data_IF_593420728184
#
_entry.id   IF_593420728184
#
_cell.length_a   1.000
_cell.length_b   1.000
_cell.length_c   1.000
_cell.angle_alpha   90.00
_cell.angle_beta   90.00
_cell.angle_gamma   90.00
#
_symmetry.space_group_name_H-M   'P 1'
#
loop_
_entity.id
_entity.type
_entity.pdbx_description
1 polymer ?
#
# COMPACT_ATOMS: atom_id res chain seq x y z
N UNK A 1 18.89 -0.06 -13.65
CA UNK A 1 17.45 -0.38 -14.76
C UNK A 1 17.12 1.10 -14.87
N UNK A 2 16.80 2.13 -16.01
CA UNK A 2 16.33 3.31 -16.25
C UNK A 2 14.86 3.01 -16.00
N UNK A 3 14.12 4.25 -15.33
CA UNK A 3 12.58 4.27 -14.93
C UNK A 3 12.22 4.70 -16.43
N UNK A 4 10.82 3.97 -16.75
CA UNK A 4 10.16 4.01 -18.28
C UNK A 4 8.93 4.51 -17.59
N UNK A 5 8.48 5.34 -18.38
CA UNK A 5 7.12 5.90 -18.56
C UNK A 5 5.61 4.81 -18.63
N UNK A 6 4.87 5.07 -17.16
CA UNK A 6 4.28 4.49 -16.82
C UNK A 6 2.99 5.18 -16.08
N UNK A 7 1.48 5.00 -16.76
CA UNK A 7 0.42 5.52 -16.31
C UNK A 7 -0.83 4.04 -15.99
N UNK A 8 -1.38 3.99 -15.16
CA UNK A 8 -2.24 3.11 -14.71
C UNK A 8 -3.56 3.32 -15.54
N UNK A 9 -3.70 4.30 -16.06
CA UNK A 9 -5.05 5.03 -17.17
C UNK A 9 -4.47 4.83 -18.11
N UNK A 10 -3.20 4.75 -18.95
CA UNK A 10 -2.93 4.78 -20.21
C UNK A 10 -2.17 3.52 -20.48
N UNK A 11 -3.04 2.50 -20.87
CA UNK A 11 -2.66 0.99 -21.17
C UNK A 11 -1.41 1.05 -22.29
N UNK A 12 -1.18 2.10 -23.25
CA UNK A 12 -0.17 2.04 -24.03
C UNK A 12 1.02 2.28 -23.31
N UNK A 13 1.60 2.85 -22.15
CA UNK A 13 2.22 3.05 -21.51
C UNK A 13 3.04 1.28 -20.86
N UNK A 14 1.67 0.42 -20.75
CA UNK A 14 2.11 -0.71 -19.63
C UNK A 14 3.30 -1.85 -20.36
N UNK A 15 3.38 -1.49 -21.84
CA UNK A 15 4.24 -2.62 -22.54
C UNK A 15 5.94 -1.92 -21.92
N UNK A 16 6.04 -0.74 -21.62
CA UNK A 16 7.34 -0.47 -21.67
C UNK A 16 8.25 -0.59 -20.80
N UNK A 17 7.71 -1.10 -19.70
CA UNK A 17 9.18 -2.00 -18.82
C UNK A 17 9.37 -3.13 -19.34
N UNK A 18 9.06 -3.62 -20.19
CA UNK A 18 8.69 -5.18 -20.87
C UNK A 18 9.79 -5.26 -22.09
N UNK A 19 10.59 -3.62 -22.40
CA UNK A 19 11.14 -3.62 -23.67
C UNK A 19 12.63 -4.59 -23.19
N UNK A 20 12.97 -4.85 -22.50
CA UNK A 20 14.16 -5.12 -21.56
C UNK A 20 14.34 -6.37 -20.80
N UNK A 21 14.65 -6.66 -19.65
CA UNK A 21 14.84 -8.17 -19.30
C UNK A 21 14.11 -9.08 -18.99
N UNK A 22 13.47 -10.16 -19.10
CA UNK A 22 11.90 -10.58 -18.72
C UNK A 22 11.97 -10.49 -17.34
N UNK A 23 10.63 -9.80 -16.82
CA UNK A 23 10.15 -9.55 -15.72
C UNK A 23 9.60 -10.83 -14.94
N UNK A 24 9.80 -11.58 -14.16
CA UNK A 24 8.57 -12.41 -13.19
C UNK A 24 7.96 -12.50 -12.01
N UNK A 25 8.75 -11.07 -11.66
CA UNK A 25 7.74 -10.85 -10.65
C UNK A 25 7.55 -9.29 -10.33
N UNK A 26 6.29 -8.81 -9.63
CA UNK A 26 5.88 -7.60 -10.20
C UNK A 26 5.82 -6.71 -8.22
N UNK A 27 6.35 -5.55 -7.84
CA UNK A 27 5.91 -4.90 -6.86
C UNK A 27 5.01 -3.42 -7.07
N UNK A 28 3.26 -4.11 -6.45
CA UNK A 28 2.25 -3.25 -6.91
C UNK A 28 1.87 -2.16 -5.55
N UNK A 29 1.98 -1.06 -6.13
CA UNK A 29 1.49 0.34 -5.12
C UNK A 29 -0.09 0.66 -5.76
N UNK A 30 -0.91 1.24 -4.41
CA UNK A 30 -2.19 1.32 -4.89
C UNK A 30 -2.15 2.93 -5.55
N UNK A 31 -2.65 3.02 -6.58
CA UNK A 31 -2.84 4.29 -7.13
C UNK A 31 -3.73 5.34 -6.88
N UNK A 32 -3.21 6.54 -6.67
CA UNK A 32 -4.40 7.80 -6.44
C UNK A 32 -5.56 7.83 -7.23
N UNK A 33 -6.08 7.06 -7.45
CA UNK A 33 -7.80 7.04 -8.61
C UNK A 33 -8.65 6.56 -7.69
N UNK A 34 -9.97 6.30 -8.27
CA UNK A 34 -11.27 6.15 -7.73
C UNK A 34 -11.48 5.23 -7.13
N UNK A 35 -10.99 4.00 -7.92
CA UNK A 35 -11.75 2.65 -7.79
C UNK A 35 -9.84 2.04 -8.48
N UNK A 36 -9.34 2.06 -7.31
CA UNK A 36 -7.91 1.35 -7.70
C UNK A 36 -7.68 0.26 -7.82
N UNK A 37 -8.60 -0.73 -7.32
CA UNK A 37 -8.36 -2.11 -7.61
C UNK A 37 -8.38 -2.45 -9.63
N UNK A 38 -9.35 -1.63 -9.99
CA UNK A 38 -9.64 -1.80 -11.26
C UNK A 38 -8.65 -1.56 -12.10
N UNK A 39 -7.94 -0.96 -12.75
CA UNK A 39 -6.43 -0.70 -13.29
C UNK A 39 -5.27 -1.78 -12.84
N UNK A 40 -5.14 -2.19 -11.28
CA UNK A 40 -4.31 -3.22 -11.01
C UNK A 40 -4.62 -4.46 -11.86
N UNK A 41 -5.72 -4.82 -11.13
CA UNK A 41 -6.58 -6.02 -11.78
C UNK A 41 -5.96 -6.59 -13.44
N UNK A 42 -6.45 -4.85 -13.91
CA UNK A 42 -6.39 -5.30 -15.69
C UNK A 42 -4.73 -5.67 -15.81
N UNK A 43 -4.21 -4.83 -15.36
CA UNK A 43 -2.41 -4.54 -15.41
C UNK A 43 -2.15 -6.33 -15.16
N UNK A 44 -2.37 -6.89 -13.68
CA UNK A 44 -1.86 -7.85 -12.95
C UNK A 44 -2.08 -8.94 -14.58
N UNK A 45 -3.48 -9.08 -15.17
CA UNK A 45 -3.95 -9.98 -15.94
C UNK A 45 -3.07 -9.94 -17.24
N UNK A 46 -3.06 -8.61 -17.66
CA UNK A 46 -1.93 -8.55 -18.63
C UNK A 46 -1.23 -8.71 -18.85
N UNK A 47 -0.42 -8.66 -18.00
CA UNK A 47 1.51 -8.81 -17.68
C UNK A 47 1.52 -10.47 -17.36
N UNK A 48 0.59 -11.13 -16.76
CA UNK A 48 0.73 -12.24 -16.94
C UNK A 48 0.44 -12.91 -18.01
N UNK A 49 -0.67 -12.67 -18.98
CA UNK A 49 -1.35 -13.47 -19.91
C UNK A 49 -0.10 -13.25 -21.27
N UNK A 50 0.02 -11.91 -20.99
CA UNK A 50 1.12 -11.22 -22.52
C UNK A 50 2.85 -11.61 -22.18
N UNK A 51 3.06 -11.23 -20.96
CA UNK A 51 4.20 -11.40 -20.63
C UNK A 51 5.13 -12.57 -19.28
N UNK A 52 4.05 -13.24 -19.37
CA UNK A 52 4.42 -14.40 -18.55
C UNK A 52 4.57 -14.44 -16.78
N UNK A 53 4.53 -12.66 -16.04
CA UNK A 53 4.82 -12.45 -15.18
C UNK A 53 3.82 -13.81 -13.98
N UNK A 54 4.81 -14.18 -12.90
CA UNK A 54 4.01 -15.12 -12.20
C UNK A 54 3.36 -14.94 -10.72
N UNK A 55 4.74 -13.34 -10.26
CA UNK A 55 4.83 -13.07 -8.74
C UNK A 55 4.22 -12.07 -8.88
N UNK A 56 3.06 -11.69 -7.57
CA UNK A 56 3.05 -10.71 -7.22
C UNK A 56 2.78 -10.35 -5.70
N UNK A 57 4.08 -9.10 -5.07
CA UNK A 57 3.85 -8.42 -3.64
C UNK A 57 3.01 -7.31 -3.63
N UNK A 58 1.87 -6.82 -3.38
CA UNK A 58 0.94 -5.89 -2.79
C UNK A 58 0.87 -5.58 -1.46
N UNK A 59 0.92 -3.86 -1.77
CA UNK A 59 1.30 -3.21 -0.38
C UNK A 59 -0.46 -3.16 0.07
N UNK A 60 -1.11 -3.60 1.43
CA UNK A 60 -2.27 -3.03 1.07
C UNK A 60 -2.88 -2.59 2.44
N UNK A 61 -1.82 -2.26 3.62
CA UNK A 61 -2.16 -1.65 5.05
C UNK A 61 -2.64 -2.58 5.76
N UNK A 62 -2.93 -2.41 7.36
CA UNK A 62 -3.26 -2.96 8.40
C UNK A 62 -4.77 -3.39 8.15
N UNK A 63 -5.73 -2.06 7.41
CA UNK A 63 -7.39 -2.26 7.89
C UNK A 63 -7.69 -3.49 6.15
N UNK A 64 -6.74 -3.49 5.18
CA UNK A 64 -7.24 -4.63 4.42
C UNK A 64 -8.30 -5.78 5.16
N UNK A 65 -9.17 -6.02 4.03
CA UNK A 65 -10.36 -6.61 4.55
C UNK A 65 -11.02 -7.41 3.15
N UNK A 66 -10.76 -8.56 2.98
CA UNK A 66 -11.55 -9.72 1.55
C UNK A 66 -12.58 -8.95 1.33
N UNK A 67 -13.11 -8.30 2.20
CA UNK A 67 -14.96 -8.53 1.89
C UNK A 67 -15.35 -6.77 1.51
N UNK A 68 -14.04 -5.78 1.26
CA UNK A 68 -14.52 -4.42 0.82
C UNK A 68 -13.94 -4.00 -0.10
N UNK A 69 -14.37 -3.38 -0.80
CA UNK A 69 -13.52 -2.75 -1.95
C UNK A 69 -12.37 -1.83 -2.04
N UNK A 70 -11.49 -2.24 -2.26
CA UNK A 70 -9.87 -1.70 -2.11
C UNK A 70 -9.10 -2.64 -2.79
N UNK A 71 -8.15 -2.68 -1.77
CA UNK A 71 -6.69 -3.74 -1.99
C UNK A 71 -7.26 -5.55 -1.70
N UNK A 72 -8.20 -4.90 -0.66
CA UNK A 72 -8.81 -6.61 -0.35
C UNK A 72 -9.10 -7.17 -1.84
N UNK A 73 -9.87 -6.56 -2.68
CA UNK A 73 -10.33 -7.04 -3.94
C UNK A 73 -9.07 -7.41 -4.79
N UNK A 74 -7.70 -6.88 -4.99
CA UNK A 74 -6.75 -7.20 -5.63
C UNK A 74 -6.13 -8.43 -5.16
N UNK A 75 -6.35 -8.53 -3.45
CA UNK A 75 -5.73 -9.61 -2.78
C UNK A 75 -6.89 -10.93 -3.22
N UNK A 76 -7.93 -10.78 -2.92
CA UNK A 76 -8.86 -11.73 -3.65
C UNK A 76 -8.86 -12.38 -5.08
N UNK A 77 -8.23 -11.26 -6.29
CA UNK A 77 -7.75 -11.50 -7.39
C UNK A 77 -6.73 -12.76 -7.40
N UNK A 78 -5.95 -12.73 -6.30
CA UNK A 78 -4.89 -13.50 -6.35
C UNK A 78 -5.44 -14.85 -6.15
N UNK A 79 -6.29 -14.87 -4.58
CA UNK A 79 -6.38 -15.82 -4.49
C UNK A 79 -7.13 -16.73 -5.69
N UNK A 80 -8.38 -16.19 -6.07
CA UNK A 80 -8.97 -16.33 -7.38
C UNK A 80 -8.06 -16.99 -8.77
N UNK A 81 -6.88 -16.64 -8.86
CA UNK A 81 -5.98 -16.39 -9.69
C UNK A 81 -4.84 -17.57 -9.77
N UNK A 82 -4.35 -18.09 -8.65
CA UNK A 82 -3.82 -18.76 -8.16
C UNK A 82 -2.25 -18.17 -8.33
N UNK A 83 -2.01 -16.64 -8.55
CA UNK A 83 -0.54 -16.42 -8.87
C UNK A 83 0.22 -16.57 -7.40
N UNK A 84 1.75 -16.26 -7.51
CA UNK A 84 2.49 -16.43 -6.12
C UNK A 84 2.19 -15.20 -5.99
N UNK A 85 1.96 -15.01 -4.46
CA UNK A 85 1.33 -13.72 -4.60
C UNK A 85 2.21 -13.38 -2.94
N UNK A 86 2.47 -12.21 -2.29
CA UNK A 86 2.55 -11.58 -1.34
C UNK A 86 2.08 -10.70 -0.63
N UNK A 87 1.19 -10.32 0.18
CA UNK A 87 0.57 -9.27 0.56
C UNK A 87 0.80 -8.52 2.14
N UNK A 88 1.42 -7.73 1.62
CA UNK A 88 2.35 -6.24 2.64
C UNK A 88 1.08 -5.45 3.48
N UNK A 89 0.69 -5.54 4.72
CA UNK A 89 -0.38 -5.00 5.54
C UNK A 89 0.48 -3.89 6.28
N UNK A 90 1.54 -3.40 6.28
CA UNK A 90 1.51 -2.07 7.38
C UNK A 90 1.11 -1.51 7.59
N UNK A 91 0.93 -1.15 9.32
CA UNK A 91 0.75 0.12 9.82
C UNK A 91 0.83 1.37 9.14
N UNK A 92 -0.01 2.08 9.29
CA UNK A 92 -0.22 3.65 8.69
C UNK A 92 -0.61 4.42 9.51
N UNK A 93 -0.21 5.66 9.40
CA UNK A 93 -1.03 7.04 10.11
C UNK A 93 -2.09 6.87 10.10
N UNK A 94 -2.63 6.45 10.76
CA UNK A 94 -4.46 6.36 11.52
C UNK A 94 -5.01 7.75 11.99
N UNK A 95 -6.11 7.91 11.62
CA UNK A 95 -6.82 9.25 13.02
C UNK A 95 -7.47 8.21 13.81
N UNK A 96 -6.59 7.80 14.70
CA UNK A 96 -6.91 6.63 15.93
C UNK A 96 -7.12 7.64 16.96
N UNK A 97 -7.67 8.96 17.45
CA UNK A 97 -7.73 9.49 18.73
C UNK A 97 -6.63 9.37 19.59
N UNK A 98 -7.45 8.40 20.54
CA UNK A 98 -6.28 7.49 21.35
C UNK A 98 -5.92 6.37 21.45
N UNK A 99 -6.57 6.34 20.19
CA UNK A 99 -5.60 4.55 19.73
C UNK A 99 -3.95 4.65 19.22
N UNK A 100 -3.52 3.08 19.90
CA UNK A 100 -2.42 3.09 19.87
C UNK A 100 -1.60 2.20 18.72
N UNK A 101 -1.11 2.85 17.68
CA UNK A 101 -0.27 2.10 16.73
C UNK A 101 0.97 1.89 16.70
N UNK A 102 1.20 0.78 15.98
CA UNK A 102 2.70 0.05 16.05
C UNK A 102 3.15 0.81 14.61
N UNK A 103 3.91 1.77 14.60
CA UNK A 103 4.52 2.70 13.55
C UNK A 103 5.56 2.18 13.09
N UNK A 104 5.53 1.56 11.24
CA UNK A 104 6.67 1.14 10.84
C UNK A 104 7.60 1.65 10.25
N UNK A 105 8.67 1.34 9.80
CA UNK A 105 9.24 1.92 9.04
C UNK A 105 9.45 1.74 7.35
N UNK A 106 9.32 2.83 6.57
CA UNK A 106 9.34 2.63 5.14
C UNK A 106 10.68 1.35 4.67
N UNK A 107 11.37 1.76 5.19
CA UNK A 107 13.14 0.94 5.23
C UNK A 107 12.72 -0.41 5.29
N UNK A 108 11.69 -0.94 6.38
CA UNK A 108 11.50 -2.05 6.69
C UNK A 108 10.43 -2.82 6.34
N UNK A 109 9.35 -1.95 5.87
CA UNK A 109 8.56 -2.72 4.74
C UNK A 109 9.24 -3.01 3.46
N UNK A 110 10.16 -2.04 2.72
CA UNK A 110 10.96 -2.47 2.00
C UNK A 110 11.57 -3.29 1.83
N UNK A 111 12.50 -3.57 3.13
CA UNK A 111 13.23 -5.23 3.21
C UNK A 111 12.39 -6.37 3.16
N UNK A 112 10.93 -6.12 3.61
CA UNK A 112 9.81 -7.53 3.54
C UNK A 112 9.56 -7.82 2.09
N UNK A 113 9.64 -6.34 1.40
CA UNK A 113 9.10 -6.61 -0.12
C UNK A 113 10.15 -7.23 -0.87
N UNK A 114 11.43 -6.80 -0.39
CA UNK A 114 12.79 -7.35 -1.37
C UNK A 114 13.14 -8.86 -0.99
N UNK A 115 12.54 -9.49 0.20
CA UNK A 115 12.81 -10.87 0.87
C UNK A 115 11.02 -11.59 -0.36
N UNK A 116 9.82 -11.13 -0.62
CA UNK A 116 8.95 -11.00 -0.88
C UNK A 116 9.31 -11.60 -2.19
N UNK A 117 9.96 -10.63 -2.96
CA UNK A 117 10.00 -10.56 -4.59
C UNK A 117 11.54 -11.95 -4.56
N UNK A 118 12.19 -11.85 -4.18
CA UNK A 118 13.62 -12.41 -4.40
C UNK A 118 13.68 -14.07 -3.99
N UNK A 119 13.13 -14.13 -2.92
CA UNK A 119 12.82 -15.95 -2.04
C UNK A 119 12.45 -16.34 -2.96
N UNK A 120 13.43 -17.68 -2.93
CA UNK A 120 13.61 -19.11 -4.05
C UNK A 120 11.53 -19.59 -4.37
N UNK A 121 11.19 -19.48 -3.32
CA UNK A 121 9.75 -19.72 -3.11
C UNK A 121 8.84 -18.40 -2.83
N UNK A 122 7.37 -18.41 -3.22
CA UNK A 122 6.51 -17.45 -2.78
C UNK A 122 6.22 -17.78 -1.53
N UNK A 123 5.98 -16.68 -1.19
CA UNK A 123 5.12 -17.14 0.81
C UNK A 123 4.28 -17.06 0.18
N UNK A 124 3.04 -16.89 -0.56
CA UNK A 124 1.69 -16.83 -0.80
C UNK A 124 1.03 -17.02 0.41
N UNK A 125 0.95 -15.84 0.98
CA UNK A 125 0.23 -15.38 2.43
C UNK A 125 0.07 -13.73 2.34
N UNK A 126 -0.13 -13.04 3.58
CA UNK A 126 -0.29 -11.85 4.01
C UNK A 126 0.85 -11.48 5.32
N UNK A 127 1.57 -10.67 5.68
CA UNK A 127 1.85 -10.50 6.79
C UNK A 127 1.62 -8.98 7.26
N UNK A 128 1.41 -8.76 8.55
CA UNK A 128 0.99 -7.60 9.18
C UNK A 128 2.53 -7.06 9.09
N UNK A 129 2.69 -6.26 8.87
CA UNK A 129 4.62 -5.68 9.37
C UNK A 129 4.11 -4.27 10.34
N UNK A 130 4.51 -4.36 11.58
CA UNK A 130 4.48 -3.44 12.48
C UNK A 130 5.80 -3.30 13.02
N UNK A 131 6.04 -2.05 13.64
CA UNK A 131 6.91 -1.42 14.42
C UNK A 131 6.98 -2.37 16.13
N UNK A 132 7.93 -2.05 16.65
CA UNK A 132 8.19 -2.78 17.75
C UNK A 132 7.39 -2.22 18.99
N UNK A 133 7.09 -0.96 18.81
CA UNK A 133 6.08 0.11 19.84
C UNK A 133 4.66 0.55 19.42
N UNK A 134 3.84 0.51 20.39
CA UNK A 134 2.26 0.94 20.40
C UNK A 134 2.65 2.04 21.25
N UNK A 135 2.21 3.29 20.28
CA UNK A 135 2.41 4.46 20.00
C UNK A 135 1.28 5.15 20.09
N UNK A 136 0.64 6.15 21.45
CA UNK A 136 -0.14 7.21 20.88
C UNK A 136 -0.28 8.07 19.93
N UNK A 137 -0.85 9.31 19.61
CA UNK A 137 -0.08 10.53 18.91
C UNK A 137 0.55 11.38 19.05
N UNK A 138 -0.17 11.51 20.90
CA UNK A 138 0.51 12.24 21.53
C UNK A 138 2.06 12.01 22.26
N UNK A 139 2.30 10.42 22.27
CA UNK A 139 3.57 9.98 22.54
C UNK A 139 4.28 10.09 21.74
N UNK A 140 4.01 10.06 19.97
CA UNK A 140 4.90 10.33 18.94
C UNK A 140 5.25 12.07 19.26
N UNK A 141 4.07 13.15 19.36
CA UNK A 141 4.37 14.27 19.65
C UNK A 141 5.41 14.70 20.66
N UNK A 142 5.66 14.10 21.81
CA UNK A 142 6.32 14.01 22.60
C UNK A 142 7.52 13.73 22.06
N UNK A 143 7.73 12.39 21.66
CA UNK A 143 9.27 12.11 21.05
C UNK A 143 9.73 13.28 19.37
N UNK A 144 9.13 13.55 18.80
CA UNK A 144 9.07 14.77 18.27
C UNK A 144 9.30 16.22 18.76
N UNK A 145 9.09 16.27 19.87
CA UNK A 145 9.13 17.58 20.22
C UNK A 145 10.51 18.15 20.95
N UNK A 146 10.51 16.58 21.73
CA UNK A 146 11.93 16.62 22.32
C UNK A 146 13.50 16.14 20.90
N UNK A 147 13.30 15.51 20.11
CA UNK A 147 14.06 15.44 19.28
C UNK A 147 14.39 16.76 18.55
N UNK A 148 13.26 17.67 17.97
CA UNK A 148 13.34 18.75 16.99
C UNK A 148 13.51 19.83 18.00
N UNK A 149 13.58 20.07 19.20
CA UNK A 149 13.85 21.38 20.25
C UNK A 149 12.44 21.94 20.05
N UNK A 150 11.71 21.64 19.34
CA UNK A 150 9.94 22.78 19.57
C UNK A 150 9.18 21.31 19.45
N UNK A 151 7.79 22.43 20.28
CA UNK A 151 6.70 21.68 20.61
C UNK A 151 5.96 21.29 19.61
N UNK A 152 5.79 20.58 19.49
CA UNK A 152 4.78 19.30 18.35
C UNK A 152 3.64 19.02 19.13
N UNK A 153 2.32 19.05 18.39
CA UNK A 153 0.80 19.02 19.34
C UNK A 153 0.04 18.21 17.77
N UNK A 154 -0.50 17.12 19.00
CA UNK A 154 -1.53 16.15 17.97
C UNK A 154 -2.92 16.80 18.21
N UNK A 155 -3.52 17.23 17.57
CA UNK A 155 -5.22 17.67 17.39
C UNK A 155 -5.89 16.89 17.04
N UNK A 156 -6.62 16.40 17.92
CA UNK A 156 -7.76 15.19 17.81
C UNK A 156 -8.88 15.74 16.84
N UNK A 157 -8.99 15.29 15.70
CA UNK A 157 -10.23 15.26 14.98
C UNK A 157 -10.74 14.32 14.72
N UNK A 158 -12.71 14.71 14.78
CA UNK A 158 -13.63 14.09 14.40
C UNK A 158 -13.66 13.35 13.11
N UNK A 159 -14.54 12.68 12.81
CA UNK A 159 -14.20 11.59 12.17
C UNK A 159 -15.32 12.63 10.53
N UNK A 160 -16.22 13.67 10.78
CA UNK A 160 -16.54 14.88 9.92
C UNK A 160 -15.62 15.63 9.64
N UNK A 161 -14.86 16.25 10.90
CA UNK A 161 -13.39 17.31 10.52
C UNK A 161 -12.32 16.50 9.66
N UNK A 162 -12.38 15.55 10.01
CA UNK A 162 -11.59 14.91 9.28
C UNK A 162 -12.03 14.74 7.69
N UNK A 163 -12.90 14.20 7.74
CA UNK A 163 -13.92 14.05 5.94
C UNK A 163 -13.39 15.40 5.26
N UNK A 164 -14.09 16.49 6.13
CA UNK A 164 -14.13 17.64 5.10
C UNK A 164 -12.75 18.13 4.86
N UNK A 165 -11.84 18.26 6.15
CA UNK A 165 -10.32 18.25 5.81
C UNK A 165 -9.91 18.02 4.39
N UNK A 166 -9.69 16.43 4.55
CA UNK A 166 -9.27 15.62 3.44
C UNK A 166 -10.22 16.36 1.53
N UNK A 167 -11.22 16.05 1.61
CA UNK A 167 -12.06 16.85 0.72
C UNK A 167 -11.90 18.03 0.21
N UNK A 168 -11.32 18.98 1.42
CA UNK A 168 -10.82 19.95 1.07
C UNK A 168 -9.72 20.38 0.58
N UNK A 169 -9.00 19.63 0.49
CA UNK A 169 -7.34 19.13 0.01
C UNK A 169 -7.63 18.44 -0.82
N UNK A 170 -8.57 18.47 -1.59
CA UNK A 170 -8.88 17.67 -2.93
C UNK A 170 -8.70 16.48 -3.35
N UNK A 171 -8.82 15.52 -1.71
CA UNK A 171 -8.36 13.99 -1.69
C UNK A 171 -9.87 13.39 -2.27
N UNK A 172 -9.38 11.86 -2.56
CA UNK A 172 -10.74 11.44 -3.16
C UNK A 172 -11.59 11.03 -2.20
N UNK A 173 -12.90 10.89 -2.69
CA UNK A 173 -13.82 10.62 -1.73
C UNK A 173 -13.73 8.60 -1.45
N UNK A 174 -13.19 8.35 -2.39
CA UNK A 174 -12.58 6.60 -1.55
C UNK A 174 -11.49 7.23 -0.12
N UNK A 175 -10.44 7.78 -0.41
CA UNK A 175 -9.78 8.27 0.58
C UNK A 175 -9.94 8.95 1.66
N UNK A 176 -10.98 9.60 1.35
CA UNK A 176 -11.43 10.60 2.37
C UNK A 176 -12.42 9.92 3.38
N UNK A 177 -13.29 8.47 2.87
CA UNK A 177 -13.77 7.60 3.72
C UNK A 177 -13.40 7.11 4.44
N UNK A 178 -12.18 6.50 3.91
CA UNK A 178 -10.99 5.70 4.70
C UNK A 178 -10.99 5.65 6.24
N UNK A 179 -11.46 4.90 7.00
CA UNK A 179 -11.46 4.80 8.14
C UNK A 179 -10.32 3.34 8.87
#
# INVERSE_FOLDING_TARGET
MLAVVFDWLDKETWQAPFGGKPISAIYLMEPLVAEPWKPMIEFIDYTRNVHGVTRFVLVAGTSTDLSRPGMGVVWKHFLDTGVDHCVLRPSWFMACGDGKIPFVSAIDIAAVVFRALTDPKSHNCDYRILGPELLTYDEVAEKLSAHLGRRIEHVKLSGDERYKGLTDASVSNYLARFN
#
